data_IF_801694560559
#
_entry.id   IF_801694560559
#
_cell.length_a   1.000
_cell.length_b   1.000
_cell.length_c   1.000
_cell.angle_alpha   90.00
_cell.angle_beta   90.00
_cell.angle_gamma   90.00
#
_symmetry.space_group_name_H-M   'P 1'
#
loop_
_entity.id
_entity.type
_entity.pdbx_description
1 polymer ?
#
# COMPACT_ATOMS: atom_id res chain seq x y z
N UNK A 1 26.92 13.15 6.37
CA UNK A 1 26.52 11.93 6.23
C UNK A 1 25.10 11.25 6.97
N UNK A 2 23.75 11.17 6.21
CA UNK A 2 22.44 11.26 6.44
C UNK A 2 21.95 9.88 6.35
N UNK A 3 21.67 8.79 7.25
CA UNK A 3 20.84 7.85 7.28
C UNK A 3 20.10 7.69 8.81
N UNK A 4 19.28 8.04 9.14
CA UNK A 4 19.19 7.82 10.51
C UNK A 4 17.28 8.09 10.57
N UNK A 5 16.86 7.07 9.73
CA UNK A 5 15.57 7.26 10.03
C UNK A 5 15.02 5.48 9.54
N UNK A 6 15.29 5.39 10.80
CA UNK A 6 15.16 3.62 10.92
C UNK A 6 13.78 2.98 10.56
N UNK A 7 13.26 2.52 9.82
CA UNK A 7 11.75 1.83 9.44
C UNK A 7 11.54 1.25 8.16
N UNK A 8 12.96 0.48 7.96
CA UNK A 8 12.72 -0.46 6.55
C UNK A 8 11.62 -0.53 5.13
N UNK A 9 12.24 0.95 5.24
CA UNK A 9 11.09 1.70 3.85
C UNK A 9 12.19 1.83 2.64
N UNK A 10 11.70 1.03 2.03
CA UNK A 10 12.26 0.62 0.24
C UNK A 10 11.11 1.34 -0.38
N UNK A 11 12.02 1.93 -1.30
CA UNK A 11 12.05 2.38 -2.36
C UNK A 11 11.77 1.16 -3.71
N UNK A 12 10.95 1.27 -4.07
CA UNK A 12 10.73 0.54 -5.40
C UNK A 12 9.95 0.30 -6.74
N UNK A 13 10.33 1.01 -8.04
CA UNK A 13 9.83 1.56 -9.42
C UNK A 13 9.39 0.69 -9.77
N UNK A 14 8.09 0.89 -9.95
CA UNK A 14 7.15 0.55 -10.69
C UNK A 14 6.16 0.85 -11.62
N UNK A 15 5.80 0.64 -12.72
CA UNK A 15 4.96 0.86 -13.66
C UNK A 15 5.56 2.58 -14.01
N UNK A 16 7.10 2.84 -14.27
CA UNK A 16 7.51 3.60 -14.42
C UNK A 16 8.02 4.67 -13.48
N UNK A 17 7.58 4.80 -12.13
CA UNK A 17 6.96 5.65 -11.18
C UNK A 17 7.95 4.97 -9.94
N UNK A 18 8.33 6.07 -8.95
CA UNK A 18 9.32 5.42 -7.51
C UNK A 18 8.07 5.30 -6.97
N UNK A 19 7.70 4.08 -6.35
CA UNK A 19 7.17 3.74 -5.24
C UNK A 19 7.93 3.19 -3.35
N UNK A 20 7.60 4.33 -2.72
CA UNK A 20 7.85 4.50 -1.50
C UNK A 20 7.21 3.30 -0.78
N UNK A 21 7.85 1.86 0.04
CA UNK A 21 7.01 0.99 0.75
C UNK A 21 7.62 1.19 1.81
N UNK A 22 6.31 0.74 2.67
CA UNK A 22 6.80 0.33 4.01
C UNK A 22 6.01 -0.59 4.89
N UNK A 23 6.69 -1.71 5.90
CA UNK A 23 6.12 -2.88 6.32
C UNK A 23 5.71 -2.52 7.52
N UNK A 24 4.49 -2.86 8.04
CA UNK A 24 3.80 -2.78 8.65
C UNK A 24 3.48 -3.60 9.49
N UNK A 25 4.14 -3.49 10.81
CA UNK A 25 3.32 -4.82 11.64
C UNK A 25 2.40 -4.88 12.03
N UNK A 26 1.77 -6.11 12.24
CA UNK A 26 0.23 -6.14 12.68
C UNK A 26 -0.66 -5.38 13.69
N UNK A 27 0.64 -5.12 14.89
CA UNK A 27 0.43 -4.63 15.87
C UNK A 27 0.22 -2.61 15.62
N UNK A 28 1.06 -2.24 14.60
CA UNK A 28 1.30 -0.84 14.17
C UNK A 28 -0.46 0.05 13.67
N UNK A 29 -1.51 -1.14 13.41
CA UNK A 29 -2.46 -1.13 12.59
C UNK A 29 -3.49 -1.57 13.70
N UNK A 30 -3.54 -1.95 14.67
CA UNK A 30 -4.57 -2.34 15.59
C UNK A 30 -5.59 -1.07 15.61
N UNK A 31 -6.96 -1.79 15.61
CA UNK A 31 -8.07 -1.14 15.59
C UNK A 31 -8.68 -0.27 14.01
N UNK A 32 -7.81 -0.49 12.98
CA UNK A 32 -8.09 0.02 11.35
C UNK A 32 -8.24 -1.10 10.56
N UNK A 33 -9.54 -1.12 9.79
CA UNK A 33 -9.44 -1.70 8.49
C UNK A 33 -8.88 -1.23 7.30
N UNK A 34 -8.31 -1.75 6.44
CA UNK A 34 -7.84 -1.20 5.78
C UNK A 34 -7.95 -2.09 4.06
N UNK A 35 -8.32 -1.03 2.80
CA UNK A 35 -8.53 -2.25 1.48
C UNK A 35 -7.85 -2.47 0.59
N UNK A 36 -7.20 -3.62 0.22
CA UNK A 36 -6.21 -3.94 -0.34
C UNK A 36 -6.54 -3.93 -1.94
N UNK A 37 -5.74 -2.63 -2.49
CA UNK A 37 -6.10 -2.23 -4.04
C UNK A 37 -5.58 -3.70 -5.36
N UNK A 38 -5.59 -4.73 -4.57
CA UNK A 38 -4.56 -5.90 -5.81
C UNK A 38 -5.73 -6.93 -5.52
N UNK A 39 -6.43 -7.08 -4.19
CA UNK A 39 -7.05 -8.02 -4.21
C UNK A 39 -8.93 -7.73 -3.71
N UNK A 40 -9.30 -6.40 -3.37
CA UNK A 40 -10.04 -5.51 -2.95
C UNK A 40 -10.70 -6.27 -1.94
N UNK A 41 -10.14 -6.82 -1.18
CA UNK A 41 -9.97 -7.46 0.42
C UNK A 41 -9.62 -6.20 1.21
N UNK A 42 -10.44 -6.36 2.60
CA UNK A 42 -10.02 -6.18 3.43
C UNK A 42 -9.10 -6.67 4.43
N UNK A 43 -7.96 -6.04 4.88
CA UNK A 43 -6.94 -6.10 5.80
C UNK A 43 -7.49 -6.19 7.12
N UNK A 44 -7.67 -7.03 7.84
CA UNK A 44 -7.87 -6.83 9.38
C UNK A 44 -6.75 -6.13 10.11
N UNK A 45 -7.66 -5.83 11.29
CA UNK A 45 -6.20 -5.40 11.96
C UNK A 45 -5.41 -6.02 12.67
N UNK A 46 -4.47 -5.94 13.46
CA UNK A 46 -3.28 -6.92 13.37
C UNK A 46 -2.82 -7.62 12.71
N UNK A 47 -3.12 -7.59 11.19
CA UNK A 47 -2.24 -8.54 10.18
C UNK A 47 -1.11 -7.79 9.71
N UNK A 48 0.24 -8.37 9.68
CA UNK A 48 0.92 -7.56 8.76
C UNK A 48 0.65 -7.12 7.60
N UNK A 49 1.06 -6.13 7.12
CA UNK A 49 1.15 -5.60 5.67
C UNK A 49 1.91 -4.39 5.15
N UNK A 50 1.64 -4.33 3.86
CA UNK A 50 2.35 -3.14 3.60
C UNK A 50 1.66 -1.91 3.20
N UNK A 51 2.10 -0.87 3.28
CA UNK A 51 2.01 0.34 2.56
C UNK A 51 2.56 0.72 2.00
N UNK A 52 2.38 1.15 0.28
CA UNK A 52 3.09 2.09 -0.80
C UNK A 52 2.43 2.99 -1.06
N UNK A 53 3.02 4.36 -1.24
CA UNK A 53 2.61 5.52 -1.90
C UNK A 53 3.53 6.39 -2.94
N UNK A 54 2.98 6.73 -4.16
CA UNK A 54 4.15 6.95 -5.03
C UNK A 54 5.10 8.28 -4.41
N UNK A 55 5.86 8.28 -4.74
CA UNK A 55 7.32 9.36 -3.94
C UNK A 55 6.94 11.44 -4.62
N UNK A 56 6.32 10.99 -5.43
CA UNK A 56 5.65 12.43 -5.64
C UNK A 56 4.51 12.42 -5.47
N UNK A 57 3.91 11.65 -5.04
CA UNK A 57 2.15 11.89 -4.21
C UNK A 57 1.98 12.44 -2.93
N UNK A 58 2.91 12.44 -2.19
CA UNK A 58 3.63 12.11 -1.09
C UNK A 58 2.51 11.27 0.19
N UNK A 59 2.93 11.77 1.35
CA UNK A 59 1.94 10.58 2.08
C UNK A 59 0.47 10.68 2.58
N UNK A 60 -0.58 10.98 1.58
CA UNK A 60 -1.58 11.36 1.52
C UNK A 60 -2.01 9.95 0.86
N UNK A 61 -1.75 9.76 0.00
CA UNK A 61 -2.12 8.65 -1.21
C UNK A 61 -1.59 6.94 -0.77
N UNK A 62 -1.52 6.93 0.43
CA UNK A 62 -0.76 5.48 1.21
C UNK A 62 -1.69 4.31 1.15
N UNK A 63 -1.20 3.64 -0.04
CA UNK A 63 -1.84 2.51 -0.06
C UNK A 63 -1.93 1.26 0.90
N UNK A 64 -3.03 0.88 1.27
CA UNK A 64 -2.75 -0.40 1.88
C UNK A 64 -2.75 -1.92 1.63
N UNK A 65 -1.71 -2.12 1.53
CA UNK A 65 -1.28 -3.96 0.49
C UNK A 65 -0.98 -5.10 1.68
N UNK A 66 -1.69 -5.83 0.89
CA UNK A 66 -1.57 -7.54 1.83
C UNK A 66 0.24 -7.59 0.98
N UNK A 67 0.59 -7.94 2.07
CA UNK A 67 2.05 -8.53 1.42
C UNK A 67 2.21 -9.25 0.28
N UNK A 68 1.41 -10.06 -0.18
CA UNK A 68 1.32 -11.15 -0.88
C UNK A 68 1.09 -10.18 -2.11
N UNK A 69 0.00 -9.68 -2.37
CA UNK A 69 -0.36 -8.90 -3.08
C UNK A 69 0.83 -7.96 -3.57
N UNK A 70 1.27 -6.78 -3.02
CA UNK A 70 2.36 -6.22 -3.12
C UNK A 70 3.56 -6.90 -4.11
N UNK A 71 4.17 -7.77 -3.56
CA UNK A 71 4.63 -8.92 -4.01
C UNK A 71 4.08 -9.64 -5.31
N UNK A 72 3.04 -9.78 -5.51
CA UNK A 72 2.88 -9.75 -6.75
C UNK A 72 1.90 -8.31 -7.43
N UNK A 73 2.83 -7.28 -7.38
CA UNK A 73 2.04 -6.02 -7.72
C UNK A 73 1.94 -5.93 -9.35
N UNK A 74 2.86 -6.35 -9.99
CA UNK A 74 2.54 -7.06 -11.40
C UNK A 74 1.81 -7.41 -11.69
N UNK A 75 0.96 -8.86 -11.54
CA UNK A 75 0.04 -9.53 -11.76
C UNK A 75 -0.98 -9.43 -11.28
N UNK A 76 -1.11 -8.91 -9.95
CA UNK A 76 -2.06 -8.65 -8.84
C UNK A 76 -2.78 -7.24 -9.20
N UNK A 77 -2.22 -6.21 -9.13
CA UNK A 77 -2.85 -5.12 -9.19
C UNK A 77 -3.54 -5.37 -10.30
N UNK A 78 -5.18 -4.82 -10.08
CA UNK A 78 -5.86 -4.79 -10.72
C UNK A 78 -5.89 -3.88 -11.58
N UNK A 79 -5.49 -3.82 -13.23
CA UNK A 79 -5.34 -2.43 -13.80
C UNK A 79 -6.48 -1.79 -13.87
N UNK A 80 -7.52 -1.56 -13.51
CA UNK A 80 -8.92 -1.45 -13.03
C UNK A 80 -8.94 -0.98 -11.82
N UNK A 81 -8.37 0.36 -11.40
CA UNK A 81 -8.90 1.65 -10.89
C UNK A 81 -10.57 1.56 -11.26
N UNK A 82 -11.43 0.59 -11.66
CA UNK A 82 -12.68 1.34 -12.04
C UNK A 82 -12.86 1.80 -10.68
N UNK A 83 -13.22 2.89 -11.26
CA UNK A 83 -14.08 4.30 -10.18
C UNK A 83 -14.74 3.88 -9.59
N UNK A 84 -15.00 3.91 -7.80
CA UNK A 84 -15.92 3.53 -6.87
C UNK A 84 -16.06 4.78 -6.42
N UNK A 85 -16.41 5.77 -7.77
CA UNK A 85 -17.01 6.58 -7.12
C UNK A 85 -18.20 7.12 -8.09
N UNK A 86 -18.94 6.00 -8.29
CA UNK A 86 -20.60 6.34 -8.92
C UNK A 86 -21.13 7.10 -8.09
N UNK A 87 -21.96 8.26 -8.19
CA UNK A 87 -22.57 9.01 -7.28
C UNK A 87 -24.20 8.26 -6.55
N UNK A 88 -23.99 7.58 -5.74
CA UNK A 88 -25.68 7.22 -4.81
C UNK A 88 -26.58 8.54 -5.25
N UNK A 89 -27.31 8.35 -5.85
CA UNK A 89 -28.48 9.36 -6.28
C UNK A 89 -28.90 9.96 -4.40
#
# INVERSE_FOLDING_TARGET
MADRYGGVERTESWRGEDWRVRHVAGASAAGKRYRCPGCDQEIPPGTPHVVAWPDYGGVDDRRHWHRACWNAKDRRTSRVQRSRNAPRY
#
